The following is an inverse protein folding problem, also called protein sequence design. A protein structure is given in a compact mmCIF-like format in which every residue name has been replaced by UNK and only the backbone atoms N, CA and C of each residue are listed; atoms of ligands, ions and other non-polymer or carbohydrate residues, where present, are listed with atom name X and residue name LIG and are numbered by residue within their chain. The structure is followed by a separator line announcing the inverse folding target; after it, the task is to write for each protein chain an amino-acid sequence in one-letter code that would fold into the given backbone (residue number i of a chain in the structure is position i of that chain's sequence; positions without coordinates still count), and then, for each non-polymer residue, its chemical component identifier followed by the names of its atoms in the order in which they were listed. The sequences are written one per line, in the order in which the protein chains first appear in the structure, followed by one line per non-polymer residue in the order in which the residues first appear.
data_IF_187473347529
#
_entry.id   IF_187473347529
#
_cell.length_a   1.000
_cell.length_b   1.000
_cell.length_c   1.000
_cell.angle_alpha   90.00
_cell.angle_beta   90.00
_cell.angle_gamma   90.00
#
_symmetry.space_group_name_H-M   'P 1'
#
loop_
_entity.id
_entity.type
_entity.pdbx_description
1 polymer ?
#
# COMPACT_ATOMS: atom_id res chain seq x y z
N UNK A 1 -5.34 -12.05 4.49
CA UNK A 1 -3.81 -11.53 4.95
C UNK A 1 -3.90 -10.63 3.80
N UNK A 2 -3.05 -9.20 3.83
CA UNK A 2 -2.70 -8.33 2.55
C UNK A 2 -1.41 -8.25 3.08
N UNK A 3 -0.47 -7.86 1.99
CA UNK A 3 0.47 -7.05 2.07
C UNK A 3 0.68 -6.10 1.27
N UNK A 4 1.57 -4.92 2.26
CA UNK A 4 1.27 -3.54 1.43
C UNK A 4 2.58 -2.85 1.15
N UNK A 5 2.90 -3.00 -0.42
CA UNK A 5 4.42 -2.11 -0.26
C UNK A 5 4.03 -0.77 -0.71
N UNK A 6 5.18 0.04 0.12
CA UNK A 6 5.11 1.51 0.38
C UNK A 6 6.56 1.75 0.54
N UNK A 7 6.62 3.16 0.39
CA UNK A 7 8.34 3.69 0.80
C UNK A 7 8.65 3.57 2.44
N UNK A 8 9.76 3.50 2.91
CA UNK A 8 10.64 3.40 4.33
C UNK A 8 9.74 3.83 4.94
N UNK A 9 9.20 3.87 6.13
CA UNK A 9 8.57 4.02 7.46
C UNK A 9 9.70 5.21 7.54
N UNK A 10 8.92 6.79 7.91
CA UNK A 10 9.40 7.91 8.40
C UNK A 10 8.58 8.54 9.55
N UNK A 11 8.90 9.24 10.48
CA UNK A 11 7.47 9.46 11.48
C UNK A 11 6.80 10.84 10.67
N UNK A 12 6.10 11.28 10.74
CA UNK A 12 5.06 11.58 10.34
C UNK A 12 5.29 13.35 10.87
N UNK A 13 5.17 14.36 10.08
CA UNK A 13 5.48 15.66 10.63
C UNK A 13 3.88 16.30 10.41
N UNK A 14 2.98 15.63 9.86
CA UNK A 14 1.78 16.20 9.65
C UNK A 14 0.70 15.20 9.56
N UNK A 15 -0.61 15.56 10.02
CA UNK A 15 -1.62 14.84 9.52
C UNK A 15 -2.56 15.52 8.94
N UNK A 16 -3.34 14.37 8.01
CA UNK A 16 -4.95 15.42 7.21
C UNK A 16 -5.83 14.55 7.79
N UNK A 17 -6.98 14.99 7.67
CA UNK A 17 -8.54 14.52 7.97
C UNK A 17 -8.88 14.06 6.46
N UNK A 18 -8.95 12.64 6.10
CA UNK A 18 -9.88 12.72 5.18
C UNK A 18 -11.24 11.47 4.49
N UNK A 19 -11.12 11.24 3.39
CA UNK A 19 -12.09 9.89 3.12
C UNK A 19 -11.65 8.74 2.51
N UNK A 20 -10.24 9.39 2.11
CA UNK A 20 -9.21 8.26 1.65
C UNK A 20 -9.45 8.41 -0.12
N UNK A 21 -9.93 9.23 -0.42
CA UNK A 21 -10.12 9.86 -1.75
C UNK A 21 -8.57 10.68 -2.00
N UNK A 22 -8.25 10.58 -3.57
CA UNK A 22 -6.93 10.85 -3.73
C UNK A 22 -7.09 12.44 -3.30
N UNK A 23 -7.60 13.03 -4.37
CA UNK A 23 -8.06 14.60 -4.73
C UNK A 23 -8.24 15.14 -3.11
N UNK A 24 -9.36 14.65 -2.32
CA UNK A 24 -9.89 14.88 -1.16
C UNK A 24 -8.57 14.88 -0.13
N UNK A 25 -7.73 14.12 -0.07
CA UNK A 25 -6.47 13.90 0.39
C UNK A 25 -5.58 14.48 0.31
N UNK A 26 -5.15 15.31 -0.96
CA UNK A 26 -4.46 15.97 -1.27
C UNK A 26 -4.66 18.00 -0.51
N UNK A 27 -6.32 17.67 -0.85
CA UNK A 27 -6.75 19.12 -0.29
C UNK A 27 -7.67 19.39 1.16
N UNK A 28 -6.71 18.05 1.75
CA UNK A 28 -7.07 18.06 2.93
C UNK A 28 -6.62 19.12 4.01
N UNK A 29 -7.31 19.48 5.15
CA UNK A 29 -6.54 20.59 6.15
C UNK A 29 -5.48 19.18 7.02
N UNK A 30 -4.30 20.34 7.20
CA UNK A 30 -3.07 19.61 7.34
C UNK A 30 -3.25 20.07 9.41
N UNK A 31 -3.24 19.24 9.99
CA UNK A 31 -2.95 19.54 11.47
C UNK A 31 -1.58 18.90 11.57
N UNK A 32 -0.92 19.38 12.55
CA UNK A 32 0.24 19.06 13.45
C UNK A 32 0.65 17.87 14.56
N UNK A 33 -0.61 18.08 15.12
CA UNK A 33 -0.26 16.58 15.67
C UNK A 33 -1.59 15.83 15.46
N UNK A 34 -1.41 14.42 16.17
CA UNK A 34 -2.14 13.13 15.73
C UNK A 34 -3.65 13.70 16.25
N UNK A 35 -3.72 14.44 17.72
CA UNK A 35 -4.72 14.30 18.54
C UNK A 35 -5.73 15.71 17.85
N UNK A 36 -5.15 16.55 17.73
CA UNK A 36 -5.64 17.23 16.52
C UNK A 36 -6.62 16.83 15.68
N UNK A 37 -5.92 15.97 14.66
CA UNK A 37 -6.77 15.51 13.49
C UNK A 37 -7.49 14.21 14.02
N UNK A 38 -7.36 13.54 15.00
CA UNK A 38 -8.27 12.54 15.84
C UNK A 38 -9.64 13.14 15.64
N UNK A 39 -9.72 14.72 17.03
CA UNK A 39 -10.84 15.00 17.21
C UNK A 39 -11.74 16.00 16.52
N UNK A 40 -10.70 16.20 15.08
CA UNK A 40 -11.27 16.28 13.85
C UNK A 40 -12.25 15.99 13.26
N UNK A 41 -11.66 14.28 13.13
CA UNK A 41 -12.25 13.03 12.55
C UNK A 41 -13.56 12.83 12.85
N UNK A 42 -12.99 12.69 14.42
CA UNK A 42 -14.37 12.29 15.03
C UNK A 42 -15.44 12.69 14.99
N UNK A 43 -15.14 14.75 14.92
CA UNK A 43 -16.00 16.11 15.14
C UNK A 43 -16.98 15.95 14.21
N UNK A 44 -16.76 15.52 12.93
CA UNK A 44 -17.03 15.56 11.69
C UNK A 44 -18.64 14.65 11.23
N UNK A 45 -18.84 13.84 12.47
CA UNK A 45 -20.30 13.26 12.71
C UNK A 45 -20.93 12.74 11.44
N UNK A 46 -21.76 11.64 11.68
CA UNK A 46 -22.40 10.80 10.69
C UNK A 46 -23.14 11.45 9.67
N UNK A 47 -23.23 12.99 9.21
CA UNK A 47 -24.08 13.53 7.90
C UNK A 47 -23.44 14.54 7.40
N UNK A 48 -21.96 14.62 7.35
CA UNK A 48 -21.21 15.58 6.87
C UNK A 48 -21.55 15.65 5.59
N UNK A 49 -21.02 16.51 4.74
CA UNK A 49 -20.81 16.91 3.58
C UNK A 49 -19.60 16.11 3.08
N UNK A 50 -19.87 15.98 1.83
CA UNK A 50 -18.31 15.26 0.80
C UNK A 50 -17.21 16.34 1.36
N UNK A 51 -15.91 15.47 1.13
CA UNK A 51 -14.95 16.42 1.11
C UNK A 51 -14.90 16.83 -0.26
N UNK A 52 -14.05 18.55 -0.27
CA UNK A 52 -14.01 18.88 -1.49
C UNK A 52 -13.02 17.97 -2.49
N UNK A 53 -13.07 17.61 -3.37
CA UNK A 53 -11.92 16.78 -4.16
C UNK A 53 -13.03 15.37 -4.07
N UNK A 54 -13.71 15.17 -3.22
CA UNK A 54 -14.23 13.58 -3.27
C UNK A 54 -15.01 12.91 -4.30
N UNK A 55 -14.06 11.99 -5.02
CA UNK A 55 -14.67 11.03 -5.84
C UNK A 55 -16.12 10.17 -5.76
N UNK A 56 -16.46 10.22 -4.72
CA UNK A 56 -17.97 9.61 -4.15
C UNK A 56 -18.25 10.63 -3.69
N UNK A 57 -19.08 11.63 -3.63
CA UNK A 57 -20.00 12.71 -2.60
C UNK A 57 -21.17 12.10 -2.49
N UNK A 58 -21.50 10.91 -2.73
CA UNK A 58 -22.86 10.68 -2.60
C UNK A 58 -23.05 9.38 -1.84
N UNK A 59 -21.88 8.71 -1.54
CA UNK A 59 -21.40 7.27 -1.00
C UNK A 59 -20.26 7.89 0.60
N UNK A 60 -19.16 8.45 0.83
CA UNK A 60 -17.80 8.50 1.43
C UNK A 60 -18.60 9.39 2.58
N UNK A 61 -19.47 10.99 2.70
CA UNK A 61 -20.18 11.01 3.60
C UNK A 61 -20.67 10.03 4.66
N UNK A 62 -21.60 9.13 4.50
CA UNK A 62 -21.74 7.86 5.22
C UNK A 62 -20.65 6.65 5.87
N UNK A 63 -19.36 6.80 5.30
CA UNK A 63 -18.20 6.66 6.19
C UNK A 63 -17.44 7.60 6.65
N UNK A 64 -17.13 7.00 8.13
CA UNK A 64 -16.04 7.60 8.93
C UNK A 64 -14.73 9.00 8.54
N UNK A 65 -14.34 9.55 8.71
CA UNK A 65 -13.10 10.03 7.65
C UNK A 65 -11.84 9.43 9.12
N UNK A 66 -10.76 9.64 7.94
CA UNK A 66 -9.34 8.71 8.70
C UNK A 66 -8.82 9.67 8.57
N UNK A 67 -7.50 9.43 10.41
CA UNK A 67 -6.34 10.22 9.80
C UNK A 67 -4.92 9.07 8.98
N UNK A 68 -4.55 10.29 8.30
CA UNK A 68 -3.76 9.82 7.33
C UNK A 68 -2.21 10.95 7.92
N UNK A 69 -1.21 9.96 7.95
CA UNK A 69 0.37 10.54 7.85
C UNK A 69 0.87 10.93 6.60
N UNK A 70 1.30 12.29 7.16
CA UNK A 70 1.52 13.32 5.80
C UNK A 70 3.44 13.91 6.37
N UNK A 71 3.82 12.54 5.07
CA UNK A 71 5.42 12.89 5.32
C UNK A 71 5.95 14.29 5.56
N UNK A 72 7.63 14.03 5.72
CA UNK A 72 8.11 15.36 5.68
C UNK A 72 8.13 15.90 4.73
N UNK A 73 8.21 15.54 3.62
CA UNK A 73 8.18 16.19 2.21
C UNK A 73 6.73 16.58 1.95
N UNK A 74 5.29 16.87 2.76
CA UNK A 74 4.15 17.35 3.00
C UNK A 74 3.29 16.37 2.32
N UNK A 75 3.78 15.07 1.04
CA UNK A 75 3.23 14.45 0.50
C UNK A 75 2.59 13.23 1.41
N UNK A 76 1.71 12.66 0.50
CA UNK A 76 1.22 11.25 1.30
C UNK A 76 2.20 10.03 0.30
N UNK A 77 2.37 9.18 1.30
CA UNK A 77 3.41 8.14 0.53
C UNK A 77 2.55 7.45 -0.08
N UNK A 78 2.38 6.93 -1.05
CA UNK A 78 1.83 5.76 -2.01
C UNK A 78 1.83 4.13 -1.69
N UNK A 79 0.78 3.55 -1.72
CA UNK A 79 0.55 2.54 -1.08
C UNK A 79 -0.15 1.53 -2.42
N UNK A 80 0.84 0.16 -2.80
CA UNK A 80 -0.02 -0.72 -3.17
C UNK A 80 -0.40 -1.83 -2.39
N UNK A 81 -1.48 -2.25 -2.07
CA UNK A 81 -2.05 -3.36 -1.39
C UNK A 81 -2.76 -4.40 -1.86
N UNK A 82 -2.30 -5.78 -1.94
CA UNK A 82 -2.25 -6.67 -2.74
C UNK A 82 -3.03 -7.99 -1.45
N UNK A 83 -3.37 -8.81 -2.09
CA UNK A 83 -4.20 -10.27 -1.01
C UNK A 83 -2.70 -11.20 -0.96
N UNK A 84 -2.31 -11.45 0.04
CA UNK A 84 -1.03 -12.21 0.45
C UNK A 84 -1.25 -13.38 -1.23
N UNK A 85 -1.60 -14.01 -1.23
CA UNK A 85 -1.85 -14.59 -2.55
C UNK A 85 -1.16 -14.30 -3.73
N UNK A 86 -1.74 -12.83 -3.95
CA UNK A 86 -1.46 -12.31 -5.06
C UNK A 86 0.03 -11.48 -4.55
N UNK A 87 0.34 -11.45 -3.73
CA UNK A 87 1.89 -10.81 -3.10
C UNK A 87 3.04 -11.38 -3.06
N UNK A 88 2.14 -13.17 -3.30
CA UNK A 88 3.34 -13.96 -3.61
C UNK A 88 3.39 -14.48 -4.73
N UNK A 89 2.71 -14.22 -5.39
CA UNK A 89 2.64 -14.42 -7.65
C UNK A 89 3.44 -13.11 -7.82
N UNK A 90 3.23 -11.88 -7.46
CA UNK A 90 4.14 -11.06 -7.85
C UNK A 90 5.66 -10.70 -7.14
N UNK A 91 5.75 -11.80 -5.89
CA UNK A 91 7.27 -11.57 -5.49
C UNK A 91 8.21 -12.65 -6.44
N UNK A 92 7.28 -13.85 -6.80
CA UNK A 92 7.75 -14.81 -8.04
C UNK A 92 7.99 -13.71 -9.42
N UNK A 93 7.00 -12.68 -9.48
CA UNK A 93 7.86 -12.22 -11.17
C UNK A 93 8.59 -11.02 -10.64
N UNK A 94 8.99 -10.15 -9.59
CA UNK A 94 9.96 -9.50 -9.45
C UNK A 94 11.44 -10.25 -8.78
N UNK A 95 11.33 -11.53 -9.14
CA UNK A 95 12.57 -12.58 -9.00
C UNK A 95 12.83 -12.48 -7.58
N UNK A 96 12.23 -12.46 -6.27
CA UNK A 96 11.94 -12.18 -5.11
C UNK A 96 12.66 -14.07 -4.59
N UNK A 97 14.04 -14.66 -4.09
CA UNK A 97 13.85 -15.41 -3.51
C UNK A 97 13.61 -16.30 -2.42
N UNK A 98 13.12 -17.06 -1.82
CA UNK A 98 13.11 -17.30 -0.09
C UNK A 98 13.90 -16.82 0.91
N UNK A 99 15.17 -16.87 0.35
CA UNK A 99 16.52 -16.34 1.13
C UNK A 99 16.33 -14.95 1.27
N UNK A 100 15.69 -14.57 0.24
CA UNK A 100 15.92 -12.67 0.38
C UNK A 100 14.85 -11.66 1.45
N UNK A 101 13.68 -12.32 1.42
CA UNK A 101 12.68 -11.96 2.34
C UNK A 101 13.02 -11.93 3.92
N UNK A 102 14.08 -12.64 3.95
CA UNK A 102 14.55 -13.15 5.67
C UNK A 102 15.77 -12.07 6.32
N UNK A 103 16.83 -11.49 5.16
CA UNK A 103 17.12 -10.53 5.24
C UNK A 103 17.30 -9.13 5.43
N UNK A 104 15.91 -9.00 5.41
CA UNK A 104 15.36 -7.40 5.32
C UNK A 104 15.13 -6.93 7.00
N UNK A 105 14.75 -8.13 8.07
CA UNK A 105 15.25 -8.17 9.08
C UNK A 105 16.27 -8.06 10.20
N UNK A 106 17.24 -7.67 9.98
CA UNK A 106 18.88 -7.62 10.36
C UNK A 106 18.54 -5.77 10.77
N UNK A 107 18.31 -5.11 10.92
CA UNK A 107 19.01 -3.61 10.88
C UNK A 107 18.21 -3.47 12.22
N UNK A 108 17.18 -3.69 12.66
CA UNK A 108 16.88 -3.38 14.33
C UNK A 108 16.56 -4.29 15.00
N UNK A 109 17.19 -4.40 16.95
CA UNK A 109 16.77 -5.42 17.36
C UNK A 109 15.47 -5.45 17.72
N UNK A 110 14.87 -6.44 17.43
CA UNK A 110 13.51 -6.62 18.02
C UNK A 110 13.46 -8.03 18.45
N UNK A 111 12.88 -8.00 19.92
CA UNK A 111 13.35 -9.19 20.59
C UNK A 111 12.80 -9.96 20.01
N UNK A 112 13.11 -11.74 19.41
CA UNK A 112 12.36 -12.16 18.75
C UNK A 112 12.15 -13.09 19.96
N UNK A 113 10.31 -13.76 19.35
CA UNK A 113 9.58 -14.75 19.99
C UNK A 113 10.05 -16.24 19.37
N UNK A 114 11.12 -17.27 19.73
CA UNK A 114 10.75 -18.57 19.60
C UNK A 114 10.06 -19.38 18.87
N UNK A 115 9.27 -18.61 18.08
CA UNK A 115 8.17 -19.54 17.35
C UNK A 115 8.61 -19.49 15.72
N UNK A 116 8.44 -21.17 14.71
CA UNK A 116 8.40 -20.71 13.50
C UNK A 116 7.23 -20.95 13.03
N UNK A 117 6.58 -19.56 12.96
CA UNK A 117 5.56 -18.82 11.96
C UNK A 117 6.27 -18.27 11.21
N UNK A 118 5.39 -17.95 9.74
CA UNK A 118 5.83 -17.20 8.79
C UNK A 118 6.28 -16.42 8.78
N UNK A 119 7.40 -15.78 8.95
CA UNK A 119 8.30 -14.61 9.01
C UNK A 119 8.97 -13.93 7.63
N UNK A 120 7.79 -14.00 6.99
CA UNK A 120 8.77 -14.18 5.25
C UNK A 120 8.03 -13.16 4.23
N UNK A 121 7.23 -12.77 5.48
CA UNK A 121 6.00 -12.00 4.03
C UNK A 121 6.64 -10.01 4.29
N UNK A 122 7.52 -9.74 5.14
CA UNK A 122 8.06 -8.43 5.30
C UNK A 122 9.49 -8.22 4.40
N UNK A 123 9.71 -6.90 3.91
CA UNK A 123 11.06 -6.72 3.72
C UNK A 123 11.42 -5.16 2.99
N UNK A 124 12.40 -5.18 2.45
CA UNK A 124 12.94 -3.54 2.18
C UNK A 124 13.93 -3.38 1.16
N UNK A 125 14.39 -3.12 0.01
CA UNK A 125 15.32 -3.05 -1.01
C UNK A 125 15.33 -1.35 -1.24
N UNK A 126 16.51 -0.62 -1.81
CA UNK A 126 16.88 0.24 -2.18
C UNK A 126 15.81 0.15 -3.24
N UNK A 127 15.32 1.65 -3.68
CA UNK A 127 14.07 1.87 -4.75
C UNK A 127 14.76 1.43 -6.12
N UNK A 128 16.10 2.12 -6.88
CA UNK A 128 16.30 1.67 -8.09
C UNK A 128 16.70 0.03 -8.34
N UNK A 129 16.88 -0.42 -7.32
CA UNK A 129 17.16 -2.19 -7.45
C UNK A 129 15.52 -2.93 -7.34
N UNK A 130 14.61 -2.56 -6.56
CA UNK A 130 13.07 -2.59 -6.50
C UNK A 130 12.99 -2.29 -7.92
N UNK A 131 12.87 -0.80 -8.40
CA UNK A 131 12.37 -0.33 -9.94
C UNK A 131 13.17 -1.29 -11.06
N UNK A 132 14.41 -1.52 -10.66
CA UNK A 132 15.02 -2.35 -11.76
C UNK A 132 14.45 -3.98 -11.93
N UNK A 133 13.79 -4.39 -11.09
CA UNK A 133 13.25 -6.08 -10.94
C UNK A 133 12.08 -5.76 -11.92
N UNK A 134 11.22 -4.54 -11.14
CA UNK A 134 9.78 -4.23 -11.86
C UNK A 134 9.59 -3.83 -13.16
N UNK A 135 10.81 -3.02 -13.70
CA UNK A 135 10.52 -2.84 -15.54
C UNK A 135 11.02 -4.51 -16.01
N UNK A 136 11.71 -4.75 -15.64
CA UNK A 136 12.34 -6.55 -15.77
C UNK A 136 10.90 -7.49 -15.51
N UNK A 137 10.59 -7.00 -14.49
CA UNK A 137 8.75 -8.07 -14.64
C UNK A 137 7.99 -7.62 -15.78
N UNK A 138 7.74 -6.69 -15.79
CA UNK A 138 6.76 -5.85 -16.81
C UNK A 138 7.39 -6.23 -18.25
N UNK A 139 8.77 -5.98 -18.94
CA UNK A 139 9.06 -6.69 -19.80
C UNK A 139 8.93 -8.21 -20.13
N UNK A 140 9.32 -8.99 -19.17
CA UNK A 140 8.95 -10.56 -19.26
C UNK A 140 7.08 -10.95 -19.33
N UNK A 141 6.63 -10.32 -18.60
CA UNK A 141 5.30 -10.64 -17.97
C UNK A 141 4.36 -10.80 -18.88
N UNK A 142 3.80 -11.40 -19.99
CA UNK A 142 2.69 -11.37 -21.14
C UNK A 142 1.05 -10.75 -19.91
N UNK A 143 0.42 -10.09 -20.90
CA UNK A 143 -0.62 -10.08 -20.50
C UNK A 143 -1.19 -10.81 -19.85
N UNK A 144 -2.28 -10.94 -18.16
CA UNK A 144 -2.54 -11.65 -17.82
C UNK A 144 -3.80 -12.01 -17.93
N UNK A 145 -4.07 -13.21 -18.36
CA UNK A 145 -5.38 -13.62 -19.03
C UNK A 145 -6.52 -13.64 -17.66
N UNK A 146 -6.09 -13.73 -16.69
CA UNK A 146 -7.17 -13.85 -15.34
C UNK A 146 -7.17 -15.06 -15.00
N UNK A 147 -8.53 -15.33 -13.84
CA UNK A 147 -8.92 -16.81 -13.28
C UNK A 147 -9.66 -16.66 -12.86
N UNK A 148 -10.76 -17.51 -13.64
CA UNK A 148 -12.21 -17.22 -13.01
C UNK A 148 -12.21 -17.59 -11.86
N UNK A 149 -13.02 -16.92 -10.68
CA UNK A 149 -14.03 -17.38 -9.94
C UNK A 149 -14.12 -19.14 -10.22
N UNK A 150 -15.12 -19.41 -8.85
CA UNK A 150 -15.36 -20.80 -9.12
C UNK A 150 -16.46 -20.97 -7.37
N UNK A 151 -17.81 -21.92 -7.57
CA UNK A 151 -18.31 -21.38 -6.33
C UNK A 151 -17.83 -23.47 -5.72
N UNK A 152 -17.91 -22.91 -4.51
CA UNK A 152 -17.94 -24.01 -3.22
C UNK A 152 -18.83 -24.02 -2.48
N UNK A 153 -20.11 -24.97 -3.24
CA UNK A 153 -21.56 -25.25 -2.43
C UNK A 153 -22.06 -23.19 -2.16
N UNK A 154 -21.71 -22.79 -0.93
CA UNK A 154 -22.52 -21.20 -0.77
C UNK A 154 -21.07 -20.26 -1.40
N UNK A 155 -20.00 -20.86 -0.85
CA UNK A 155 -18.89 -19.87 -0.88
C UNK A 155 -18.54 -19.52 -2.79
N UNK A 156 -18.26 -18.40 -3.24
CA UNK A 156 -17.82 -18.38 -3.91
C UNK A 156 -16.28 -17.49 -3.50
N UNK A 157 -15.32 -18.65 -4.14
CA UNK A 157 -14.37 -18.65 -4.56
C UNK A 157 -13.34 -17.81 -5.41
N UNK A 158 -12.91 -16.61 -4.69
CA UNK A 158 -13.15 -15.41 -6.01
C UNK A 158 -11.97 -16.02 -7.37
N UNK A 159 -11.84 -14.87 -8.18
CA UNK A 159 -10.97 -15.14 -8.87
C UNK A 159 -10.07 -14.07 -9.19
N UNK A 160 -9.15 -13.56 -10.39
CA UNK A 160 -8.33 -12.41 -10.44
C UNK A 160 -8.66 -11.93 -11.91
N UNK A 161 -8.98 -10.76 -11.99
CA UNK A 161 -9.80 -10.38 -13.86
C UNK A 161 -8.24 -10.04 -14.43
N UNK A 162 -8.41 -10.42 -15.63
CA UNK A 162 -7.70 -10.18 -16.62
C UNK A 162 -6.83 -8.51 -16.96
N UNK A 163 -5.44 -8.93 -17.22
CA UNK A 163 -4.58 -7.64 -16.59
C UNK A 163 -4.61 -6.95 -15.59
N UNK A 164 -4.54 -8.07 -14.56
CA UNK A 164 -4.16 -7.18 -12.91
C UNK A 164 -3.32 -7.89 -12.76
N UNK A 165 -2.30 -8.32 -13.09
CA UNK A 165 -0.93 -8.25 -12.61
C UNK A 165 0.20 -7.72 -13.44
N UNK A 166 -0.71 -6.99 -14.68
CA UNK A 166 0.07 -5.58 -15.35
C UNK A 166 -0.46 -4.65 -14.00
N UNK A 167 -1.94 -4.55 -13.85
CA UNK A 167 -1.95 -3.21 -13.14
C UNK A 167 -1.12 -2.99 -12.05
N UNK A 168 -1.22 -4.24 -11.38
CA UNK A 168 -0.49 -4.23 -10.10
C UNK A 168 1.49 -3.69 -10.17
N UNK A 169 1.91 -4.59 -11.11
CA UNK A 169 3.06 -4.26 -11.83
C UNK A 169 4.07 -2.76 -12.01
N UNK A 170 2.65 -1.53 -12.45
CA UNK A 170 2.25 -0.47 -13.04
C UNK A 170 2.60 0.29 -11.88
N UNK A 171 1.12 -0.13 -10.71
CA UNK A 171 1.34 0.38 -9.59
C UNK A 171 2.88 0.72 -8.97
N UNK A 172 3.40 -0.82 -9.05
CA UNK A 172 4.71 -0.87 -8.44
C UNK A 172 5.52 -0.15 -8.71
N UNK A 173 5.69 0.00 -10.02
CA UNK A 173 6.97 0.91 -10.94
C UNK A 173 6.50 2.35 -10.21
N UNK A 174 5.40 2.87 -10.20
CA UNK A 174 4.95 4.16 -10.46
C UNK A 174 5.19 4.80 -8.29
N UNK A 175 5.06 3.30 -7.62
CA UNK A 175 5.65 3.75 -5.88
C UNK A 175 7.27 3.66 -5.85
N UNK A 176 7.77 2.71 -7.06
CA UNK A 176 9.01 2.25 -7.07
C UNK A 176 10.03 4.06 -7.86
N UNK A 177 9.30 4.20 -8.83
CA UNK A 177 9.73 6.04 -9.27
C UNK A 177 9.36 7.04 -8.21
N UNK A 178 8.29 6.70 -7.62
CA UNK A 178 8.52 8.01 -6.26
C UNK A 178 9.43 7.43 -4.89
N UNK A 179 9.35 6.57 -4.86
CA UNK A 179 10.46 6.29 -4.51
C UNK A 179 12.05 6.80 -4.57
N UNK A 180 12.64 6.63 -5.56
CA UNK A 180 13.64 6.86 -6.32
C UNK A 180 13.64 8.40 -6.39
N UNK A 181 12.91 8.80 -6.70
CA UNK A 181 13.02 10.55 -6.54
C UNK A 181 13.06 11.39 -5.26
N UNK A 182 12.53 10.81 -4.38
CA UNK A 182 13.00 11.23 -3.00
C UNK A 182 13.86 10.36 -1.96
N UNK A 183 14.88 9.94 -3.08
CA UNK A 183 15.54 8.75 -2.26
C UNK A 183 14.98 8.29 -1.12
N UNK A 184 14.39 7.54 -1.09
CA UNK A 184 13.57 6.55 -0.26
C UNK A 184 13.58 4.85 -1.01
N UNK A 185 13.71 4.08 0.09
CA UNK A 185 13.67 2.45 0.06
C UNK A 185 12.00 2.49 -0.43
N UNK A 186 11.93 1.17 -0.89
CA UNK A 186 10.74 0.20 -0.93
C UNK A 186 10.75 -0.75 0.29
N UNK A 187 9.69 -0.46 0.86
CA UNK A 187 9.22 -1.77 2.23
C UNK A 187 7.90 -1.85 1.85
N UNK A 188 8.02 -3.66 2.18
CA UNK A 188 6.52 -4.21 2.44
C UNK A 188 6.61 -4.80 3.50
N UNK A 189 5.18 -5.74 3.80
CA UNK A 189 4.77 -6.10 5.04
C UNK A 189 3.22 -5.83 5.10
#
# INVERSE_FOLDING_TARGET
MSVTFTADWRPATQFAVTCGCEQATALAVRHDTYEEASVAALSAGPARRALPGCAMPDICPEYPLYVHDVGPDGEFTPEVNVSQRHAALLAGLLGFTASETTNAAQTLPCPSHDGGGPADDAGQLPAEDFLGRVLVALALTPEDEGVDGYWNGRLHMGGRCAGYLQLRLAQLHDLAQWCVDRGRDVAWG
#
